data_IF_463750375778
#
_entry.id   IF_463750375778
#
_cell.length_a   1.000
_cell.length_b   1.000
_cell.length_c   1.000
_cell.angle_alpha   90.00
_cell.angle_beta   90.00
_cell.angle_gamma   90.00
#
_symmetry.space_group_name_H-M   'P 1'
#
loop_
_entity.id
_entity.type
_entity.pdbx_description
1 polymer ?
#
# COMPACT_ATOMS: atom_id res chain seq x y z
N UNK A 1 30.51 7.84 -16.40
CA UNK A 1 30.57 6.83 -15.18
C UNK A 1 29.05 5.94 -14.82
N UNK A 2 28.78 4.91 -15.50
CA UNK A 2 27.84 4.21 -15.07
C UNK A 2 27.22 3.97 -13.80
N UNK A 3 25.75 3.90 -13.43
CA UNK A 3 25.62 3.68 -12.23
C UNK A 3 26.05 2.40 -11.68
N UNK A 4 26.60 1.97 -10.71
CA UNK A 4 27.33 0.47 -10.36
C UNK A 4 25.36 0.01 -9.35
N UNK A 5 24.98 -0.83 -10.12
CA UNK A 5 23.89 -1.98 -9.55
C UNK A 5 25.16 -2.31 -8.13
N UNK A 6 24.32 -1.94 -7.07
CA UNK A 6 24.29 -2.49 -5.51
C UNK A 6 23.52 -3.82 -6.18
N UNK A 7 23.85 -5.20 -6.27
CA UNK A 7 23.11 -6.33 -6.25
C UNK A 7 23.24 -7.02 -4.37
N UNK A 8 22.58 -6.18 -3.89
CA UNK A 8 22.00 -6.99 -2.65
C UNK A 8 21.30 -8.09 -3.06
N UNK A 9 21.80 -9.27 -2.46
CA UNK A 9 21.53 -10.33 -3.30
C UNK A 9 20.00 -10.56 -1.58
N UNK A 10 18.86 -10.57 -2.63
CA UNK A 10 17.60 -10.96 -1.62
C UNK A 10 17.37 -11.75 -1.13
N UNK A 11 17.56 -12.71 0.13
CA UNK A 11 16.63 -13.96 0.67
C UNK A 11 15.37 -14.15 -0.35
N UNK A 12 15.82 -14.26 -0.76
CA UNK A 12 14.45 -14.88 -1.85
C UNK A 12 13.29 -15.97 -1.12
N UNK A 13 12.68 -16.06 -0.26
CA UNK A 13 11.33 -16.92 0.02
C UNK A 13 11.49 -17.96 -0.66
N UNK A 14 11.52 -18.87 -0.56
CA UNK A 14 11.88 -20.06 -1.05
C UNK A 14 10.47 -20.38 -1.64
N UNK A 15 9.51 -20.62 -1.50
CA UNK A 15 8.32 -20.45 -2.06
C UNK A 15 7.28 -19.28 -2.10
N UNK A 16 6.94 -18.65 -3.14
CA UNK A 16 6.22 -18.22 -4.06
C UNK A 16 4.42 -18.37 -3.11
N UNK A 17 4.36 -17.22 -2.10
CA UNK A 17 2.76 -17.40 -1.88
C UNK A 17 2.22 -16.21 -2.16
N UNK A 18 0.83 -16.13 -2.70
CA UNK A 18 0.01 -14.46 -3.38
C UNK A 18 -1.15 -14.86 -2.50
N UNK A 19 -0.85 -13.70 -1.63
CA UNK A 19 -2.41 -13.56 -1.15
C UNK A 19 -3.21 -12.78 -1.70
N UNK A 20 -4.63 -12.86 -2.39
CA UNK A 20 -5.50 -11.98 -2.77
C UNK A 20 -6.05 -10.94 -1.65
N UNK A 21 -6.16 -10.10 -1.53
CA UNK A 21 -6.77 -9.44 -0.50
C UNK A 21 -7.28 -8.57 -1.54
N UNK A 22 -8.90 -8.94 -1.32
CA UNK A 22 -10.34 -7.98 -2.13
C UNK A 22 -10.54 -7.06 -0.59
N UNK A 23 -11.27 -5.92 -1.35
CA UNK A 23 -11.86 -4.92 -0.27
C UNK A 23 -13.30 -4.66 -0.51
N UNK A 24 -14.09 -6.14 -1.16
CA UNK A 24 -14.88 -5.29 -1.66
C UNK A 24 -15.84 -6.28 -0.43
N UNK A 25 -17.59 -5.58 -0.39
CA UNK A 25 -18.01 -5.80 0.78
C UNK A 25 -19.44 -6.71 0.28
N UNK A 26 -19.28 -6.56 -0.98
CA UNK A 26 -20.55 -7.43 -1.63
C UNK A 26 -19.76 -8.80 -2.46
N UNK A 27 -20.40 -9.74 -1.78
CA UNK A 27 -19.96 -11.15 -2.95
C UNK A 27 -20.56 -11.32 -4.02
N UNK A 28 -19.76 -12.07 -4.86
CA UNK A 28 -20.32 -12.27 -6.17
C UNK A 28 -20.37 -10.68 -6.99
N UNK A 29 -20.19 -9.55 -6.72
CA UNK A 29 -19.61 -8.63 -7.41
C UNK A 29 -18.07 -8.11 -8.33
N UNK A 30 -17.92 -7.17 -8.31
CA UNK A 30 -17.25 -6.81 -9.56
C UNK A 30 -15.49 -7.27 -8.73
N UNK A 31 -15.22 -7.13 -7.76
CA UNK A 31 -14.14 -7.35 -6.72
C UNK A 31 -13.51 -8.43 -6.77
N UNK A 32 -15.03 -9.09 -5.78
CA UNK A 32 -15.16 -10.31 -5.37
C UNK A 32 -14.78 -11.46 -6.79
N UNK A 33 -15.43 -11.55 -8.10
CA UNK A 33 -15.07 -11.96 -9.40
C UNK A 33 -13.60 -11.88 -9.68
N UNK A 34 -13.41 -10.53 -9.94
CA UNK A 34 -11.53 -10.42 -10.48
C UNK A 34 -10.87 -11.19 -9.29
N UNK A 35 -11.10 -11.09 -7.87
CA UNK A 35 -10.38 -12.10 -6.82
C UNK A 35 -10.19 -13.61 -6.95
N UNK A 36 -11.61 -14.15 -7.41
CA UNK A 36 -11.48 -14.98 -7.74
C UNK A 36 -10.73 -16.04 -8.83
N UNK A 37 -11.07 -14.86 -10.12
CA UNK A 37 -10.60 -15.13 -11.10
C UNK A 37 -8.64 -15.41 -11.02
N UNK A 38 -8.26 -14.15 -10.60
CA UNK A 38 -6.94 -14.03 -9.73
C UNK A 38 -6.13 -15.42 -9.33
N UNK A 39 -7.21 -15.76 -8.50
CA UNK A 39 -6.90 -17.05 -7.45
C UNK A 39 -6.47 -18.27 -8.53
N UNK A 40 -7.60 -18.39 -9.34
CA UNK A 40 -7.46 -19.18 -10.65
C UNK A 40 -6.78 -19.01 -11.60
N UNK A 41 -6.18 -17.82 -12.33
CA UNK A 41 -4.96 -17.22 -12.82
C UNK A 41 -3.30 -18.03 -12.06
N UNK A 42 -3.90 -17.84 -11.21
CA UNK A 42 -2.32 -18.05 -10.83
C UNK A 42 -2.16 -19.35 -10.65
N UNK A 43 -2.47 -20.68 -10.41
CA UNK A 43 -2.50 -21.56 -10.45
C UNK A 43 -1.47 -21.80 -11.70
N UNK A 44 -0.49 -22.50 -11.11
CA UNK A 44 0.69 -22.55 -12.04
C UNK A 44 2.13 -21.60 -12.39
N UNK A 45 1.81 -20.31 -11.82
CA UNK A 45 2.34 -19.34 -11.69
C UNK A 45 2.92 -18.73 -10.18
N UNK A 46 2.10 -19.13 -9.26
CA UNK A 46 2.13 -19.29 -7.56
C UNK A 46 2.66 -20.61 -7.60
N UNK A 47 3.27 -20.95 -6.41
CA UNK A 47 3.02 -22.52 -5.63
C UNK A 47 1.88 -22.23 -4.51
N UNK A 48 1.77 -21.60 -3.82
CA UNK A 48 0.63 -21.14 -3.34
C UNK A 48 0.07 -19.96 -3.80
N UNK A 49 -1.51 -19.89 -3.31
CA UNK A 49 -2.51 -18.67 -3.43
C UNK A 49 -3.57 -18.90 -2.78
N UNK A 50 -3.61 -17.74 -2.06
CA UNK A 50 -5.02 -17.51 -0.94
C UNK A 50 -5.81 -16.32 -1.42
N UNK A 51 -7.00 -16.02 -1.14
CA UNK A 51 -7.92 -15.13 -1.36
C UNK A 51 -8.64 -14.62 0.18
N UNK A 52 -8.21 -13.73 0.65
CA UNK A 52 -9.00 -13.22 1.35
C UNK A 52 -10.10 -11.69 1.17
N UNK A 53 -10.84 -11.49 2.09
CA UNK A 53 -11.74 -10.64 1.87
C UNK A 53 -11.55 -10.08 3.58
N UNK A 54 -11.04 -8.50 2.84
CA UNK A 54 -11.25 -7.24 4.02
C UNK A 54 -12.39 -7.03 5.09
N UNK A 55 -13.89 -7.59 4.13
CA UNK A 55 -14.94 -7.81 4.88
C UNK A 55 -15.49 -8.43 6.00
N UNK A 56 -14.02 -9.74 5.93
CA UNK A 56 -14.71 -10.82 7.10
C UNK A 56 -13.19 -10.72 8.25
N UNK A 57 -12.71 -9.33 8.10
CA UNK A 57 -12.08 -8.85 9.36
C UNK A 57 -12.35 -8.12 10.34
N UNK A 58 -12.86 -7.99 11.07
CA UNK A 58 -13.45 -6.70 12.41
C UNK A 58 -12.03 -5.81 12.75
N UNK A 59 -11.83 -4.78 12.39
CA UNK A 59 -10.83 -3.67 12.16
C UNK A 59 -11.77 -2.49 13.03
N UNK A 60 -10.94 -2.08 14.28
CA UNK A 60 -11.13 -1.23 15.03
C UNK A 60 -10.96 0.04 14.57
N UNK A 61 -11.22 1.14 14.28
CA UNK A 61 -11.15 2.66 14.18
C UNK A 61 -9.65 3.20 14.83
N UNK A 62 -8.41 3.30 14.36
CA UNK A 62 -7.24 3.26 15.47
C UNK A 62 -7.63 5.01 17.09
N UNK A 63 -7.65 4.53 17.39
CA UNK A 63 -7.77 5.80 18.63
C UNK A 63 -6.51 6.66 18.88
N UNK A 64 -5.51 6.23 18.31
CA UNK A 64 -4.15 7.06 18.00
C UNK A 64 -3.30 7.16 19.51
N UNK A 65 -3.93 5.76 20.36
CA UNK A 65 -3.28 6.11 21.90
C UNK A 65 -1.72 5.49 22.10
N UNK A 66 -0.91 5.27 21.17
CA UNK A 66 0.24 4.81 20.91
C UNK A 66 0.76 3.74 22.06
N UNK A 67 0.29 3.39 22.79
CA UNK A 67 0.33 1.89 23.41
C UNK A 67 1.50 0.97 22.52
N UNK A 68 1.11 0.67 21.18
CA UNK A 68 1.79 -0.08 20.72
C UNK A 68 2.95 0.42 20.48
N UNK A 69 3.59 1.56 20.63
CA UNK A 69 4.88 2.06 20.22
C UNK A 69 5.96 2.48 21.95
N UNK A 70 4.71 2.94 22.68
CA UNK A 70 5.61 3.59 23.27
C UNK A 70 5.55 2.52 25.02
N UNK A 71 4.60 1.35 24.92
CA UNK A 71 4.33 0.61 26.28
C UNK A 71 4.98 -0.97 25.85
N UNK A 72 5.97 -1.44 24.94
CA UNK A 72 6.39 -2.39 24.37
C UNK A 72 4.96 -3.03 24.13
N UNK A 73 3.76 -3.11 23.98
CA UNK A 73 2.57 -3.83 24.59
C UNK A 73 2.10 -3.90 22.79
N UNK A 74 1.70 -5.26 22.80
CA UNK A 74 0.76 -5.24 21.69
C UNK A 74 -0.46 -4.25 21.30
N UNK A 75 -1.22 -3.84 20.13
CA UNK A 75 -2.34 -2.68 20.11
C UNK A 75 -3.19 -3.20 21.14
N UNK A 76 -4.29 -2.37 22.00
CA UNK A 76 -5.22 -3.00 23.19
C UNK A 76 -6.17 -2.85 22.30
N UNK A 77 -6.82 -2.86 21.33
CA UNK A 77 -7.76 -2.87 20.48
C UNK A 77 -8.25 -4.49 20.16
N UNK A 78 -9.54 -5.09 20.90
CA UNK A 78 -9.54 -6.41 20.98
C UNK A 78 -10.05 -6.52 19.45
N UNK A 79 -9.30 -6.52 18.29
CA UNK A 79 -10.14 -6.50 16.86
C UNK A 79 -8.89 -7.75 16.05
N UNK A 80 -9.72 -8.16 14.66
CA UNK A 80 -8.36 -9.24 13.96
C UNK A 80 -7.44 -8.83 13.49
N UNK A 81 -6.82 -7.44 13.68
CA UNK A 81 -5.62 -6.49 13.17
C UNK A 81 -4.48 -7.48 13.30
N UNK A 82 -4.23 -7.97 14.17
CA UNK A 82 -2.60 -8.75 14.34
C UNK A 82 -3.16 -10.81 13.65
N UNK A 83 -4.51 -10.87 13.54
CA UNK A 83 -4.53 -12.24 12.68
C UNK A 83 -4.51 -11.92 11.09
N UNK A 84 -5.08 -10.50 10.64
CA UNK A 84 -4.43 -10.39 9.22
C UNK A 84 -3.04 -9.90 8.60
N UNK A 85 -2.59 -9.00 10.16
CA UNK A 85 -1.32 -8.76 9.49
C UNK A 85 -0.39 -10.20 9.58
N UNK A 86 -1.05 -11.36 10.11
CA UNK A 86 -0.08 -12.23 9.88
C UNK A 86 -0.13 -13.04 8.79
N UNK A 87 -1.56 -13.07 8.21
CA UNK A 87 -1.51 -13.39 6.72
C UNK A 87 -0.80 -12.53 5.57
N UNK A 88 -0.64 -11.38 5.88
CA UNK A 88 -0.25 -10.42 5.05
C UNK A 88 1.55 -10.65 5.01
N UNK A 89 1.83 -11.42 6.39
CA UNK A 89 3.33 -11.39 6.75
C UNK A 89 3.52 -12.61 6.08
N UNK A 90 2.89 -13.88 5.64
CA UNK A 90 3.24 -14.84 5.11
C UNK A 90 3.14 -14.75 3.86
N UNK A 91 2.62 -13.71 2.72
CA UNK A 91 2.53 -13.88 1.63
C UNK A 91 4.27 -13.35 0.98
N UNK A 92 4.51 -14.14 0.31
CA UNK A 92 5.68 -13.26 -1.01
C UNK A 92 5.32 -12.27 -1.66
N UNK A 93 3.75 -12.29 -1.77
CA UNK A 93 3.52 -11.52 -3.17
C UNK A 93 2.03 -11.20 -2.62
N UNK A 94 1.38 -10.21 -2.96
CA UNK A 94 -0.13 -9.14 -2.67
C UNK A 94 -0.17 -8.20 -3.57
N UNK A 95 -2.21 -9.33 -3.75
CA UNK A 95 -2.57 -8.70 -5.04
C UNK A 95 -4.07 -7.89 -4.00
N UNK A 96 -3.52 -6.55 -4.09
CA UNK A 96 -5.10 -5.96 -3.19
C UNK A 96 -6.46 -5.25 -4.53
N UNK A 97 -6.84 -5.67 -4.34
CA UNK A 97 -8.58 -5.42 -5.58
C UNK A 97 -9.27 -4.66 -4.60
N UNK A 98 -9.84 -3.67 -4.93
CA UNK A 98 -11.00 -2.76 -4.34
C UNK A 98 -11.80 -2.23 -5.50
N UNK A 99 -13.18 -1.86 -5.00
CA UNK A 99 -13.93 -1.08 -6.11
C UNK A 99 -13.95 0.21 -5.51
N UNK A 100 -14.23 1.58 -6.08
CA UNK A 100 -13.83 2.86 -6.32
C UNK A 100 -15.20 3.37 -5.49
N UNK A 101 -14.86 4.00 -4.31
CA UNK A 101 -15.85 4.61 -3.57
C UNK A 101 -15.53 6.40 -3.66
N UNK A 102 -16.16 7.30 -4.64
CA UNK A 102 -15.96 7.98 -4.76
C UNK A 102 -14.01 8.67 -4.87
N UNK A 103 -13.69 8.34 -5.95
CA UNK A 103 -12.43 7.86 -6.16
C UNK A 103 -11.42 7.18 -5.30
N UNK A 104 -11.09 7.14 -4.16
CA UNK A 104 -10.61 5.80 -3.18
C UNK A 104 -11.54 4.67 -3.27
N UNK A 105 -10.46 3.67 -2.43
CA UNK A 105 -10.73 2.62 -1.95
C UNK A 105 -11.76 2.66 -1.20
N UNK A 106 -12.61 1.65 -0.55
CA UNK A 106 -13.14 1.90 0.75
C UNK A 106 -12.80 1.74 2.27
N UNK A 107 -13.45 2.32 3.40
CA UNK A 107 -13.00 2.73 4.52
C UNK A 107 -11.63 1.88 5.28
N UNK A 108 -12.29 0.44 4.84
CA UNK A 108 -11.51 -0.95 5.61
C UNK A 108 -10.01 -0.97 5.21
N UNK A 109 -9.84 -0.39 3.90
CA UNK A 109 -8.39 -0.30 3.82
C UNK A 109 -7.91 0.78 4.72
N UNK A 110 -8.16 2.09 4.69
CA UNK A 110 -7.99 2.75 5.87
C UNK A 110 -7.56 2.56 7.23
N UNK A 111 -8.72 1.95 7.74
CA UNK A 111 -8.67 1.50 8.92
C UNK A 111 -7.36 0.23 9.33
N UNK A 112 -7.15 -0.54 8.32
CA UNK A 112 -5.74 -1.29 8.06
C UNK A 112 -4.60 0.11 8.25
N UNK A 113 -4.65 0.52 7.20
CA UNK A 113 -3.39 1.47 7.03
C UNK A 113 -3.01 2.17 8.03
N UNK A 114 -3.96 2.78 9.00
CA UNK A 114 -3.90 3.19 10.29
C UNK A 114 -3.16 2.69 11.75
N UNK A 115 -3.06 1.44 11.30
CA UNK A 115 -2.71 0.16 12.26
C UNK A 115 -0.90 0.31 11.69
N UNK A 116 -0.45 1.10 10.63
CA UNK A 116 0.88 1.30 10.59
C UNK A 116 1.43 1.09 11.66
N UNK A 117 1.69 1.83 12.36
CA UNK A 117 2.72 2.05 13.98
C UNK A 117 2.64 0.76 14.55
N UNK A 118 1.10 -0.14 14.65
CA UNK A 118 1.64 -1.16 15.23
C UNK A 118 2.43 -2.59 14.40
N UNK A 119 1.94 -2.03 12.72
CA UNK A 119 2.56 -3.30 12.07
C UNK A 119 3.76 -3.39 11.55
N UNK A 120 4.67 -1.92 11.78
CA UNK A 120 5.98 -1.96 11.53
C UNK A 120 7.01 -2.79 12.12
N UNK A 121 6.88 -2.83 13.20
CA UNK A 121 8.34 -3.75 14.08
C UNK A 121 8.06 -5.13 13.88
N UNK A 122 6.81 -5.44 13.39
CA UNK A 122 6.31 -6.92 13.31
C UNK A 122 6.11 -7.51 11.42
N UNK A 123 6.77 -6.63 10.53
CA UNK A 123 7.30 -6.55 9.00
C UNK A 123 8.06 -7.08 8.68
N UNK A 124 7.80 -8.20 7.87
CA UNK A 124 9.10 -9.21 7.77
C UNK A 124 10.14 -8.13 6.59
N UNK A 125 11.69 -8.39 7.27
CA UNK A 125 12.41 -6.95 6.44
C UNK A 125 13.05 -8.15 5.41
N UNK A 126 12.25 -9.07 4.45
CA UNK A 126 12.55 -9.38 3.19
C UNK A 126 11.80 -8.87 2.18
N UNK A 127 12.41 -8.97 0.54
CA UNK A 127 11.66 -8.60 -0.51
C UNK A 127 10.69 -8.71 -1.05
N UNK A 128 9.65 -8.54 -1.24
CA UNK A 128 8.06 -8.63 -1.49
C UNK A 128 7.38 -7.83 -2.24
N UNK A 129 6.67 -8.23 -3.49
CA UNK A 129 6.37 -7.81 -4.60
C UNK A 129 4.88 -7.62 -4.02
N UNK A 130 4.30 -6.36 -4.93
CA UNK A 130 2.72 -6.38 -4.47
C UNK A 130 2.32 -5.52 -6.49
N UNK A 131 0.81 -5.77 -6.04
CA UNK A 131 0.31 -4.95 -7.49
C UNK A 131 -1.69 -4.26 -6.60
N UNK A 132 -1.70 -3.45 -7.24
CA UNK A 132 -3.43 -2.81 -7.13
C UNK A 132 -3.93 -3.14 -7.97
N UNK A 133 -5.27 -3.25 -8.13
CA UNK A 133 -6.23 -3.11 -9.16
C UNK A 133 -7.17 -2.34 -8.53
N UNK A 134 -7.52 -1.31 -9.54
CA UNK A 134 -8.83 -0.60 -9.36
C UNK A 134 -10.08 -1.26 -10.04
N UNK A 135 -11.16 -1.59 -9.56
CA UNK A 135 -12.30 -1.90 -9.88
C UNK A 135 -13.48 -0.75 -9.77
N UNK A 136 -13.47 0.10 -11.20
CA UNK A 136 -14.26 1.28 -11.18
C UNK A 136 -15.34 1.53 -12.54
N UNK A 137 -16.17 2.18 -11.98
CA UNK A 137 -17.55 2.31 -13.05
C UNK A 137 -17.40 3.31 -14.18
N UNK A 138 -16.38 4.45 -14.25
CA UNK A 138 -15.96 5.65 -15.38
C UNK A 138 -14.65 5.36 -15.24
N UNK A 139 -14.03 5.04 -16.71
CA UNK A 139 -12.47 5.09 -16.97
C UNK A 139 -11.98 6.23 -15.91
N UNK A 140 -10.81 6.13 -15.75
CA UNK A 140 -9.97 7.40 -15.10
C UNK A 140 -10.61 7.72 -14.01
N UNK A 141 -11.68 7.02 -13.33
CA UNK A 141 -12.04 7.42 -11.94
C UNK A 141 -10.76 6.73 -10.80
N UNK A 142 -9.56 6.42 -11.32
CA UNK A 142 -9.07 5.52 -10.20
C UNK A 142 -8.16 6.36 -9.43
N UNK A 143 -7.92 7.66 -10.36
CA UNK A 143 -6.80 8.53 -9.49
C UNK A 143 -6.33 8.86 -8.55
N UNK A 144 -7.16 8.73 -7.32
CA UNK A 144 -6.41 8.67 -5.70
C UNK A 144 -6.67 7.35 -5.03
N UNK A 145 -7.51 5.94 -5.60
CA UNK A 145 -7.60 4.78 -5.47
C UNK A 145 -5.88 3.89 -5.76
N UNK A 146 -5.58 3.87 -6.65
CA UNK A 146 -4.60 3.43 -6.98
C UNK A 146 -3.31 3.98 -6.16
N UNK A 147 -3.01 5.30 -6.49
CA UNK A 147 -1.68 5.84 -4.84
C UNK A 147 -1.82 5.16 -3.44
N UNK A 148 -3.42 5.50 -2.99
CA UNK A 148 -3.74 4.87 -2.06
C UNK A 148 -3.44 3.41 -1.47
N UNK A 149 -3.82 2.28 -2.66
CA UNK A 149 -3.61 0.87 -2.58
C UNK A 149 -2.03 0.91 -2.59
N UNK A 150 -1.36 1.83 -3.68
CA UNK A 150 0.09 1.42 -3.80
C UNK A 150 0.95 1.57 -2.17
N UNK A 151 0.19 3.18 -1.81
CA UNK A 151 0.90 3.32 -0.16
C UNK A 151 0.03 2.23 0.89
N UNK A 152 -0.73 1.71 0.63
CA UNK A 152 -0.87 0.19 1.63
C UNK A 152 0.24 -0.93 1.11
N UNK A 153 0.81 -1.32 -0.02
CA UNK A 153 1.39 -2.26 -0.38
C UNK A 153 2.81 -1.65 0.58
N UNK A 154 3.13 -0.08 0.26
CA UNK A 154 4.41 0.16 1.12
C UNK A 154 4.44 0.20 2.21
N UNK A 155 3.07 0.57 2.86
CA UNK A 155 3.22 0.49 4.58
C UNK A 155 3.39 -0.66 4.98
N UNK A 156 2.97 -2.21 4.32
CA UNK A 156 3.03 -3.45 4.94
C UNK A 156 3.78 -3.86 3.76
N UNK A 157 5.37 -3.11 3.72
CA UNK A 157 6.66 -4.16 3.02
C UNK A 157 6.63 -4.82 1.76
N UNK A 158 5.69 -4.57 0.70
CA UNK A 158 5.22 -4.87 -0.70
C UNK A 158 6.01 -3.99 -1.52
N UNK A 159 7.16 -4.14 -2.21
CA UNK A 159 7.48 -3.24 -3.26
C UNK A 159 5.96 -3.16 -4.79
N UNK A 160 5.29 -1.53 -4.71
CA UNK A 160 4.63 -2.05 -5.64
C UNK A 160 5.33 -1.75 -7.28
N UNK A 161 4.96 -3.47 -8.00
CA UNK A 161 5.73 -3.45 -9.22
C UNK A 161 4.53 -3.26 -10.43
N UNK A 162 3.27 -3.41 -10.28
CA UNK A 162 2.14 -3.05 -11.21
C UNK A 162 0.64 -2.41 -10.52
N UNK A 163 0.33 -2.01 -11.51
CA UNK A 163 -1.33 -1.38 -11.01
C UNK A 163 -2.25 -1.67 -12.27
N UNK A 164 -3.40 -2.29 -11.95
CA UNK A 164 -4.37 -2.19 -13.23
C UNK A 164 -5.60 -1.58 -12.96
N UNK A 165 -6.65 -1.25 -14.12
CA UNK A 165 -7.75 -1.11 -14.16
C UNK A 165 -8.78 -1.56 -14.43
N UNK A 166 -10.13 -2.53 -13.49
CA UNK A 166 -11.05 -3.19 -14.70
C UNK A 166 -12.12 -2.04 -14.46
N UNK A 167 -13.23 -1.89 -15.45
CA UNK A 167 -14.04 -1.44 -15.66
C UNK A 167 -15.45 -2.63 -15.64
N UNK A 168 -16.71 -1.88 -14.78
CA UNK A 168 -17.74 -2.27 -14.22
C UNK A 168 -18.51 -1.96 -13.05
N UNK A 169 -20.00 -0.80 -13.17
CA UNK A 169 -20.56 -0.75 -13.19
C UNK A 169 -21.53 -1.35 -12.24
N UNK A 170 -22.55 -2.02 -12.73
CA UNK A 170 -23.18 -3.24 -12.77
C UNK A 170 -22.76 -4.58 -11.90
N UNK A 171 -23.33 -5.00 -11.11
CA UNK A 171 -22.52 -6.08 -10.05
C UNK A 171 -22.38 -7.32 -11.34
N UNK A 172 -21.36 -8.38 -11.49
CA UNK A 172 -20.75 -8.48 -12.55
C UNK A 172 -20.25 -8.02 -14.01
N UNK A 173 -20.36 -7.18 -14.47
CA UNK A 173 -20.02 -6.00 -15.70
C UNK A 173 -18.56 -6.44 -15.80
N UNK A 174 -17.76 -6.26 -14.89
CA UNK A 174 -16.54 -6.96 -15.13
C UNK A 174 -15.85 -7.99 -16.28
N UNK A 175 -16.68 -9.05 -16.05
CA UNK A 175 -16.86 -9.97 -17.00
C UNK A 175 -17.17 -9.70 -18.33
N UNK A 176 -17.44 -8.78 -18.68
CA UNK A 176 -17.51 -8.32 -20.14
C UNK A 176 -16.02 -7.92 -20.10
N UNK A 177 -15.03 -7.69 -19.62
CA UNK A 177 -13.52 -6.48 -19.90
C UNK A 177 -13.16 -7.80 -20.80
N UNK A 178 -12.88 -6.96 -21.97
CA UNK A 178 -12.16 -7.41 -23.17
C UNK A 178 -10.46 -8.24 -22.25
N UNK A 179 -10.24 -9.31 -22.87
CA UNK A 179 -9.24 -9.99 -22.19
C UNK A 179 -9.26 -10.51 -20.98
N UNK A 180 -10.28 -9.93 -20.18
CA UNK A 180 -9.72 -10.00 -18.70
C UNK A 180 -9.24 -11.05 -18.07
N UNK A 181 -9.23 -12.25 -18.70
CA UNK A 181 -8.15 -13.61 -17.85
C UNK A 181 -6.61 -13.08 -18.29
N UNK A 182 -6.62 -12.80 -19.70
CA UNK A 182 -5.10 -12.50 -20.23
C UNK A 182 -4.57 -11.23 -19.37
N UNK A 183 -5.15 -10.42 -19.40
CA UNK A 183 -4.83 -8.98 -18.11
C UNK A 183 -4.71 -9.23 -17.06
N UNK A 184 -5.59 -10.24 -16.23
CA UNK A 184 -5.05 -10.64 -15.13
C UNK A 184 -3.90 -11.39 -14.81
N UNK A 185 -3.26 -12.58 -15.70
CA UNK A 185 -2.28 -13.47 -16.28
C UNK A 185 -1.51 -12.59 -16.13
N UNK A 186 -1.52 -11.42 -17.38
CA UNK A 186 -0.50 -10.95 -17.68
C UNK A 186 0.31 -9.82 -16.33
N UNK A 187 -0.98 -8.99 -15.14
CA UNK A 187 -0.53 -8.80 -14.37
C UNK A 187 0.05 -9.94 -13.13
N UNK A 188 -0.65 -11.03 -13.21
CA UNK A 188 0.00 -11.90 -12.04
C UNK A 188 1.46 -12.51 -11.96
N UNK A 189 1.74 -12.28 -13.85
CA UNK A 189 3.25 -12.75 -13.96
C UNK A 189 4.09 -11.54 -13.91
N UNK A 190 4.07 -10.43 -14.08
CA UNK A 190 4.80 -9.35 -13.75
C UNK A 190 4.72 -9.30 -12.14
N UNK A 191 3.94 -9.44 -11.56
CA UNK A 191 3.91 -9.22 -9.72
C UNK A 191 4.88 -10.68 -9.63
N UNK A 192 4.67 -11.47 -9.92
CA UNK A 192 5.67 -12.52 -10.02
C UNK A 192 7.33 -12.57 -10.24
N UNK A 193 7.43 -11.89 -11.17
CA UNK A 193 9.19 -11.55 -11.71
C UNK A 193 9.22 -10.35 -10.40
N UNK A 194 8.53 -9.60 -10.24
CA UNK A 194 8.95 -8.49 -9.52
C UNK A 194 9.36 -7.44 -10.12
N UNK A 195 9.62 -7.61 -11.70
CA UNK A 195 9.78 -6.84 -13.08
C UNK A 195 8.68 -5.35 -12.72
N UNK A 196 9.22 -4.30 -12.17
CA UNK A 196 8.78 -3.01 -11.98
C UNK A 196 8.08 -2.59 -13.65
N UNK A 197 7.56 -2.52 -13.96
CA UNK A 197 6.88 -2.07 -14.92
C UNK A 197 6.77 -0.11 -14.72
N UNK A 198 7.90 0.61 -15.19
CA UNK A 198 7.57 2.11 -15.07
C UNK A 198 6.84 2.77 -16.31
N UNK A 199 6.06 3.44 -16.20
CA UNK A 199 5.52 4.67 -17.14
C UNK A 199 5.66 5.47 -17.49
N UNK A 200 5.82 5.90 -18.09
CA UNK A 200 6.45 7.71 -18.49
C UNK A 200 5.11 8.50 -17.64
N UNK A 201 6.07 9.64 -16.73
CA UNK A 201 5.30 10.41 -15.91
C UNK A 201 4.19 9.81 -14.37
N UNK A 202 4.73 8.19 -14.18
CA UNK A 202 4.79 8.22 -13.19
C UNK A 202 6.09 7.65 -12.01
N UNK A 203 5.51 7.83 -10.88
CA UNK A 203 6.84 7.50 -9.59
C UNK A 203 7.52 6.01 -9.53
N UNK A 204 8.75 5.82 -9.84
CA UNK A 204 9.15 4.81 -10.28
C UNK A 204 9.14 3.88 -8.44
N UNK A 205 8.76 4.48 -7.79
CA UNK A 205 8.87 3.79 -6.37
C UNK A 205 7.60 3.45 -6.06
N UNK A 206 6.38 4.25 -6.07
CA UNK A 206 5.14 4.12 -5.29
C UNK A 206 4.39 3.75 -7.01
N UNK A 207 4.46 4.39 -8.11
CA UNK A 207 3.70 4.21 -9.41
C UNK A 207 2.70 4.83 -9.55
N UNK A 208 2.57 5.92 -8.20
CA UNK A 208 1.38 6.89 -8.41
C UNK A 208 2.06 8.28 -9.34
N UNK A 209 0.76 8.56 -10.07
CA UNK A 209 0.78 9.52 -10.80
C UNK A 209 0.47 11.12 -10.65
N UNK A 210 0.41 10.36 -9.36
CA UNK A 210 -0.09 11.98 -8.48
C UNK A 210 1.47 13.14 -8.14
N UNK A 211 1.10 14.62 -7.94
CA UNK A 211 2.48 15.52 -8.46
C UNK A 211 1.52 16.46 -7.13
N UNK A 212 2.76 16.84 -5.97
CA UNK A 212 1.97 18.28 -5.61
C UNK A 212 3.02 19.20 -6.56
N UNK A 213 2.64 20.09 -6.51
CA UNK A 213 3.57 21.88 -6.27
C UNK A 213 3.38 22.62 -5.51
N UNK A 214 4.32 22.71 -4.75
CA UNK A 214 4.85 23.85 -3.78
C UNK A 214 6.47 24.67 -4.09
N UNK A 215 6.00 25.99 -4.20
CA UNK A 215 7.49 26.63 -3.90
C UNK A 215 7.98 26.70 -5.49
N UNK A 216 7.49 26.34 -6.21
CA UNK A 216 7.94 26.25 -7.63
C UNK A 216 8.26 24.72 -7.83
N UNK A 217 8.53 24.12 -7.58
CA UNK A 217 8.94 22.33 -7.35
C UNK A 217 7.42 21.35 -7.08
N UNK A 218 8.05 20.45 -8.36
CA UNK A 218 7.14 19.64 -8.07
C UNK A 218 7.89 18.25 -7.12
N UNK A 219 6.63 17.74 -6.60
CA UNK A 219 6.75 16.62 -5.63
C UNK A 219 6.62 15.19 -5.41
N UNK A 220 6.30 13.89 -5.51
CA UNK A 220 5.73 13.08 -5.46
C UNK A 220 5.07 13.13 -3.79
N UNK A 221 3.64 13.14 -3.82
CA UNK A 221 3.26 12.91 -2.35
C UNK A 221 3.12 11.84 -1.62
N UNK A 222 4.01 10.20 -2.06
CA UNK A 222 3.90 9.38 -1.68
C UNK A 222 4.99 8.94 -1.34
N UNK A 223 6.13 9.31 -1.88
CA UNK A 223 7.18 9.44 -2.15
C UNK A 223 8.43 10.24 -1.49
N UNK A 224 7.70 11.44 -1.69
CA UNK A 224 8.66 12.97 -1.29
C UNK A 224 9.83 13.09 -1.92
N UNK A 225 9.98 12.38 -3.47
CA UNK A 225 10.59 12.90 -4.26
C UNK A 225 10.73 13.64 -5.10
N UNK A 226 12.12 14.33 -5.25
CA UNK A 226 11.71 16.03 -6.30
C UNK A 226 10.97 14.99 -7.46
N UNK A 227 10.11 16.14 -8.01
CA UNK A 227 9.71 16.12 -10.11
C UNK A 227 10.43 17.08 -10.61
N UNK A 228 10.84 17.06 -11.48
CA UNK A 228 11.17 17.85 -12.94
C UNK A 228 10.32 17.37 -14.28
N UNK A 229 9.90 18.29 -14.75
CA UNK A 229 8.75 18.36 -15.90
C UNK A 229 9.80 18.27 -16.92
N UNK A 230 10.24 17.42 -17.96
CA UNK A 230 11.01 17.87 -19.33
C UNK A 230 9.62 17.64 -20.35
N UNK A 231 9.53 18.45 -21.09
CA UNK A 231 8.87 18.20 -22.27
C UNK A 231 6.94 17.69 -21.83
N UNK A 232 6.24 17.71 -20.74
CA UNK A 232 5.65 17.51 -20.31
C UNK A 232 5.55 16.06 -19.66
N UNK A 233 6.89 15.58 -19.51
CA UNK A 233 6.68 14.24 -18.74
C UNK A 233 7.82 14.63 -17.42
N UNK A 234 6.83 14.07 -16.18
CA UNK A 234 7.37 13.64 -15.05
C UNK A 234 8.48 12.73 -15.01
N UNK A 235 10.00 13.12 -14.51
CA UNK A 235 11.20 12.68 -13.78
C UNK A 235 11.31 12.38 -12.37
N UNK A 236 11.66 11.82 -11.79
CA UNK A 236 11.14 11.55 -10.08
C UNK A 236 12.81 11.20 -10.42
N UNK A 237 13.33 11.79 -8.80
CA UNK A 237 14.89 12.14 -8.85
C UNK A 237 14.79 12.17 -7.25
N UNK A 238 16.04 11.58 -6.53
CA UNK A 238 16.41 10.94 -5.22
C UNK A 238 15.82 10.17 -4.51
N UNK A 239 16.15 9.83 -3.67
CA UNK A 239 15.65 8.66 -2.82
C UNK A 239 13.96 8.54 -1.83
N UNK A 240 13.48 7.61 -2.10
CA UNK A 240 11.89 7.37 -1.47
C UNK A 240 12.02 7.93 -0.56
N UNK A 241 11.17 8.10 0.20
CA UNK A 241 10.19 8.23 1.62
C UNK A 241 9.82 7.00 2.07
N UNK A 242 9.88 5.72 1.34
CA UNK A 242 9.63 4.11 1.76
C UNK A 242 10.99 3.62 1.50
N UNK A 243 12.18 3.92 1.75
CA UNK A 243 12.93 3.18 1.58
C UNK A 243 13.50 2.86 3.67
N UNK A 244 13.89 1.43 3.51
CA UNK A 244 14.10 1.26 4.79
C UNK A 244 15.07 2.11 5.59
N UNK A 245 15.52 2.47 5.68
CA UNK A 245 16.69 3.17 6.55
C UNK A 245 15.56 4.93 7.04
N UNK A 246 15.26 4.81 5.88
CA UNK A 246 14.41 6.16 6.43
C UNK A 246 13.11 5.68 7.01
N UNK A 247 12.54 4.71 6.85
CA UNK A 247 11.50 4.04 7.63
C UNK A 247 11.79 3.23 8.77
N UNK A 248 13.39 3.37 9.16
CA UNK A 248 13.26 2.84 10.80
C UNK A 248 13.95 4.18 11.24
N UNK A 249 14.55 4.66 10.74
CA UNK A 249 14.85 6.44 11.30
C UNK A 249 13.55 6.97 11.47
N UNK A 250 12.63 6.72 11.07
CA UNK A 250 11.24 7.27 11.32
C UNK A 250 10.74 6.90 12.23
N UNK A 251 10.71 5.60 12.31
CA UNK A 251 10.16 5.00 13.67
C UNK A 251 11.18 5.21 14.94
N UNK A 252 11.88 4.59 14.99
CA UNK A 252 12.88 4.46 16.23
C UNK A 252 13.42 6.37 16.55
N UNK A 253 13.51 7.31 15.55
CA UNK A 253 14.13 8.63 15.50
C UNK A 253 12.67 9.52 16.39
N UNK A 254 11.89 9.13 14.66
CA UNK A 254 10.47 9.72 15.15
C UNK A 254 9.45 9.47 15.89
N UNK A 255 8.56 8.53 15.91
CA UNK A 255 7.90 8.16 16.53
C UNK A 255 8.32 7.81 18.13
N UNK A 256 9.23 6.47 18.09
CA UNK A 256 9.30 6.19 19.67
C UNK A 256 10.30 7.34 20.41
N UNK A 257 10.60 7.95 20.24
CA UNK A 257 11.10 9.12 20.35
C UNK A 257 9.96 10.65 20.77
N UNK A 258 8.95 10.63 20.54
CA UNK A 258 7.44 11.51 20.69
C UNK A 258 7.20 11.89 21.76
N UNK A 259 7.50 10.69 22.66
CA UNK A 259 6.59 10.65 23.84
C UNK A 259 7.79 11.65 25.12
N UNK A 260 9.40 11.20 24.76
CA UNK A 260 10.02 12.31 25.89
C UNK A 260 9.96 13.70 25.44
N UNK A 261 10.03 13.90 24.13
CA UNK A 261 9.85 15.12 23.16
C UNK A 261 8.43 16.21 24.09
N UNK A 262 7.50 14.88 24.30
CA UNK A 262 6.31 15.74 24.37
C UNK A 262 6.40 16.28 25.97
N UNK A 263 6.70 15.16 26.98
CA UNK A 263 6.47 15.33 27.70
C UNK A 263 8.12 16.80 28.41
N UNK A 264 9.32 16.98 27.90
CA UNK A 264 10.14 18.11 28.19
C UNK A 264 8.93 19.56 27.48
N UNK A 265 7.92 19.56 26.44
CA UNK A 265 7.79 20.53 25.78
C UNK A 265 6.25 20.74 26.86
N UNK A 266 5.74 19.51 27.95
CA UNK A 266 4.39 20.00 28.14
C UNK A 266 4.45 21.15 29.04
N UNK A 267 5.17 21.69 29.46
CA UNK A 267 4.76 23.03 29.88
C UNK A 267 4.55 24.30 29.10
N UNK A 268 5.21 24.24 28.37
CA UNK A 268 5.52 25.49 26.92
C UNK A 268 4.18 25.20 26.44
N UNK A 269 3.63 24.30 26.11
CA UNK A 269 2.28 23.61 25.52
C UNK A 269 1.29 24.47 26.20
N UNK A 270 1.14 23.60 27.73
CA UNK A 270 0.12 24.11 28.44
C UNK A 270 0.02 25.68 28.86
N UNK A 271 1.37 26.60 28.63
CA UNK A 271 1.34 27.77 28.75
C UNK A 271 0.59 28.56 27.76
N UNK A 272 1.02 27.97 26.41
CA UNK A 272 0.44 28.50 25.12
C UNK A 272 -1.52 28.30 25.08
N UNK A 273 -1.62 27.14 25.60
CA UNK A 273 -3.14 26.83 25.30
C UNK A 273 -3.42 27.69 26.22
N UNK A 274 -3.39 28.06 27.36
CA UNK A 274 -4.19 29.07 28.19
C UNK A 274 -3.68 31.04 27.55
N UNK A 275 -2.52 31.11 26.81
CA UNK A 275 -2.44 32.62 25.94
C UNK A 275 -3.72 32.21 25.31
N UNK A 276 -3.90 31.18 24.30
CA UNK A 276 -4.76 31.11 23.63
C UNK A 276 -6.12 30.42 23.70
N UNK A 277 -6.65 30.90 25.13
CA UNK A 277 -7.89 30.46 25.36
C UNK A 277 -8.51 29.04 25.15
N UNK A 278 -7.38 27.87 25.14
CA UNK A 278 -7.95 26.32 25.14
C UNK A 278 -7.43 25.94 26.02
#
# INVERSE_FOLDING_TARGET
MAPRSVRILPVVLSMSELLVLVGSDRRKGNSDLLGRIALREARGIYDRGDLIYLKDYELLPCNGCMACAFKEKICPLEDDFYSLLGRINQASHLLVIAPTYVLLPPARFKLLLDRYIAAYPRLKRVRRFGASVAVIALRDYQQFQIPILNLLLLAFGFEPVATAEFCGAGPGEVLLEPQLKKRMRDLLVTLKEGEKKTEDGRCPYCLSSLLIFENGRFSCPICDVEVVVEKGIPHFKGEPRWNPDRQQDHYENRILKTKDRFLSLLKQINRRKREISL
#
